data_IF_305019608693
#
_entry.id   IF_305019608693
#
_cell.length_a   1.000
_cell.length_b   1.000
_cell.length_c   1.000
_cell.angle_alpha   90.00
_cell.angle_beta   90.00
_cell.angle_gamma   90.00
#
_symmetry.space_group_name_H-M   'P 1'
#
loop_
_entity.id
_entity.type
_entity.pdbx_description
1 polymer ?
#
# COMPACT_ATOMS: atom_id res chain seq x y z
N UNK A 1 17.08 12.98 -42.64
CA UNK A 1 17.22 13.01 -41.35
C UNK A 1 17.14 14.12 -40.61
N UNK A 2 16.35 14.58 -39.89
CA UNK A 2 16.07 15.64 -39.37
C UNK A 2 16.76 15.88 -37.84
N UNK A 3 17.82 16.86 -38.16
CA UNK A 3 18.40 17.01 -36.98
C UNK A 3 17.83 17.53 -35.20
N UNK A 4 17.25 16.92 -34.80
CA UNK A 4 16.01 17.69 -33.65
C UNK A 4 17.29 18.88 -32.83
N UNK A 5 18.87 18.81 -32.93
CA UNK A 5 19.41 19.82 -32.77
C UNK A 5 18.85 21.26 -32.92
N UNK A 6 18.90 21.14 -34.04
CA UNK A 6 18.57 22.00 -35.19
C UNK A 6 17.48 23.26 -35.23
N UNK A 7 16.74 23.03 -34.26
CA UNK A 7 15.63 22.90 -34.20
C UNK A 7 15.23 24.05 -32.52
N UNK A 8 15.45 25.79 -32.98
CA UNK A 8 15.30 26.52 -31.89
C UNK A 8 13.95 27.57 -31.73
N UNK A 9 12.91 27.39 -30.97
CA UNK A 9 12.14 28.24 -30.34
C UNK A 9 12.36 29.71 -30.45
N UNK A 10 12.14 30.54 -31.07
CA UNK A 10 12.52 32.07 -30.84
C UNK A 10 11.22 32.83 -30.14
N UNK A 11 11.29 33.40 -29.16
CA UNK A 11 10.06 34.66 -29.25
C UNK A 11 11.15 35.18 -28.02
N UNK A 12 10.55 36.78 -29.02
CA UNK A 12 10.97 38.28 -28.94
C UNK A 12 12.85 38.14 -28.84
N UNK A 13 13.55 37.57 -27.76
CA UNK A 13 14.94 38.02 -27.65
C UNK A 13 14.97 36.54 -27.33
N UNK A 14 14.52 35.61 -26.42
CA UNK A 14 14.54 34.47 -26.13
C UNK A 14 14.18 33.19 -27.36
N UNK A 15 15.72 32.48 -27.40
CA UNK A 15 15.68 30.89 -27.75
C UNK A 15 15.83 30.02 -27.05
N UNK A 16 15.14 28.98 -27.18
CA UNK A 16 14.67 28.06 -26.51
C UNK A 16 15.04 26.56 -27.88
N UNK A 17 16.17 25.89 -26.73
CA UNK A 17 16.16 24.67 -27.52
C UNK A 17 15.41 24.10 -27.26
N UNK A 18 14.32 23.21 -28.57
CA UNK A 18 13.29 21.80 -28.81
C UNK A 18 13.64 20.44 -27.52
N UNK A 19 15.08 20.66 -27.63
CA UNK A 19 15.85 19.87 -26.56
C UNK A 19 15.10 19.77 -25.26
N UNK A 20 15.38 20.85 -24.89
CA UNK A 20 15.06 21.57 -23.19
C UNK A 20 13.87 21.11 -22.96
N UNK A 21 12.71 21.61 -23.89
CA UNK A 21 11.56 21.79 -23.64
C UNK A 21 10.86 20.09 -23.44
N UNK A 22 11.39 19.18 -24.41
CA UNK A 22 11.27 17.95 -24.47
C UNK A 22 12.34 16.95 -23.40
N UNK A 23 13.28 17.21 -22.51
CA UNK A 23 13.31 16.79 -21.47
C UNK A 23 12.72 17.19 -20.18
N UNK A 24 12.31 18.67 -19.97
CA UNK A 24 10.95 19.02 -19.15
C UNK A 24 9.96 18.29 -19.02
N UNK A 25 9.09 18.04 -19.90
CA UNK A 25 8.06 17.37 -20.22
C UNK A 25 8.28 15.68 -19.98
N UNK A 26 9.40 15.49 -20.59
CA UNK A 26 9.81 13.96 -19.95
C UNK A 26 9.55 13.55 -18.69
N UNK A 27 10.57 14.59 -18.37
CA UNK A 27 10.60 14.64 -16.64
C UNK A 27 9.23 14.59 -15.78
N UNK A 28 8.02 15.28 -16.18
CA UNK A 28 7.39 15.64 -16.07
C UNK A 28 6.10 14.58 -16.19
N UNK A 29 6.52 13.91 -17.38
CA UNK A 29 5.83 12.23 -17.71
C UNK A 29 5.91 11.17 -16.44
N UNK A 30 7.71 10.94 -16.50
CA UNK A 30 8.21 10.27 -15.53
C UNK A 30 8.13 10.32 -13.93
N UNK A 31 7.80 11.35 -13.49
CA UNK A 31 7.26 11.67 -12.02
C UNK A 31 5.96 11.04 -11.78
N UNK A 32 4.69 11.31 -13.02
CA UNK A 32 3.41 11.08 -12.68
C UNK A 32 3.15 9.62 -12.94
N UNK A 33 4.34 9.13 -13.76
CA UNK A 33 4.13 7.57 -14.08
C UNK A 33 4.48 6.79 -13.01
N UNK A 34 5.99 7.14 -11.99
CA UNK A 34 6.20 6.92 -11.04
C UNK A 34 5.11 7.06 -10.00
N UNK A 35 4.68 8.21 -10.12
CA UNK A 35 3.34 8.51 -8.59
C UNK A 35 2.30 7.17 -8.98
N UNK A 36 1.76 7.01 -9.96
CA UNK A 36 1.07 6.13 -10.56
C UNK A 36 0.93 4.77 -10.24
N UNK A 37 2.61 4.27 -10.62
CA UNK A 37 3.18 2.91 -10.17
C UNK A 37 3.02 2.68 -8.37
N UNK A 38 3.69 3.89 -7.72
CA UNK A 38 3.85 3.73 -6.08
C UNK A 38 2.55 3.75 -5.80
N UNK A 39 1.07 4.75 -6.50
CA UNK A 39 0.13 3.89 -5.72
C UNK A 39 -0.53 3.10 -5.64
N UNK A 40 -0.01 2.35 -7.32
CA UNK A 40 -0.94 0.91 -7.58
C UNK A 40 -0.11 -0.29 -7.07
N UNK A 41 1.18 -0.10 -6.58
CA UNK A 41 2.38 -1.28 -5.76
C UNK A 41 1.99 -1.27 -4.12
N UNK A 42 1.15 0.46 -3.88
CA UNK A 42 0.87 0.59 -2.30
C UNK A 42 -0.45 0.15 -2.25
N UNK A 43 -1.59 0.18 -3.31
CA UNK A 43 -2.42 -0.58 -3.41
C UNK A 43 -2.53 -2.35 -3.56
N UNK A 44 -1.72 -2.56 -3.65
CA UNK A 44 -1.64 -4.09 -4.25
C UNK A 44 -0.68 -4.73 -3.30
N UNK A 45 -0.07 -3.74 -2.50
CA UNK A 45 0.63 -5.05 -1.30
C UNK A 45 -0.48 -5.90 -0.67
N UNK A 46 -0.23 -7.03 -1.21
CA UNK A 46 -0.63 -8.80 -0.47
C UNK A 46 -0.05 -8.82 0.40
N UNK A 47 -0.34 -8.80 1.41
CA UNK A 47 -0.17 -9.32 2.84
C UNK A 47 -0.02 -11.14 3.10
N UNK A 48 1.29 -11.93 2.94
CA UNK A 48 1.20 -13.23 2.82
C UNK A 48 0.78 -13.64 4.31
N UNK A 49 -0.53 -14.12 4.51
CA UNK A 49 -0.84 -14.84 5.79
C UNK A 49 -1.33 -16.00 5.87
N UNK A 50 -0.21 -17.19 6.57
CA UNK A 50 -0.49 -18.98 6.44
C UNK A 50 -0.55 -19.39 5.15
N UNK A 51 0.37 -18.86 4.03
CA UNK A 51 0.47 -19.09 3.01
C UNK A 51 -0.41 -18.90 1.60
N UNK A 52 -1.44 -18.33 1.96
CA UNK A 52 -2.27 -17.66 0.62
C UNK A 52 -2.07 -15.72 0.83
N UNK A 53 -1.89 -15.51 -0.56
CA UNK A 53 -1.88 -13.76 -0.48
C UNK A 53 -3.05 -12.94 -0.32
N UNK A 54 -3.12 -12.74 0.88
CA UNK A 54 -4.58 -11.86 1.53
C UNK A 54 -4.43 -10.27 1.37
N UNK A 55 -5.77 -9.44 0.86
CA UNK A 55 -5.47 -8.41 1.05
C UNK A 55 -5.46 -7.59 2.10
N UNK A 56 -5.10 -6.42 2.29
CA UNK A 56 -4.82 -5.95 3.66
C UNK A 56 -5.93 -5.63 4.39
N UNK A 57 -6.80 -5.47 3.81
CA UNK A 57 -8.28 -5.24 4.55
C UNK A 57 -8.70 -6.56 5.28
N UNK A 58 -8.26 -8.03 4.69
CA UNK A 58 -8.60 -9.51 4.86
C UNK A 58 -7.91 -9.82 6.14
N UNK A 59 -6.31 -9.38 6.11
CA UNK A 59 -5.18 -9.46 7.26
C UNK A 59 -6.19 -8.93 7.97
N UNK A 60 -6.07 -7.60 8.15
CA UNK A 60 -6.74 -6.60 9.27
C UNK A 60 -8.58 -7.49 10.02
N UNK A 61 -8.89 -8.43 9.56
CA UNK A 61 -9.93 -8.91 9.63
C UNK A 61 -9.60 -10.26 10.35
N UNK A 62 -8.66 -10.98 9.78
CA UNK A 62 -8.08 -11.85 9.92
C UNK A 62 -7.76 -12.33 11.95
N UNK A 63 -6.75 -10.88 11.87
CA UNK A 63 -5.89 -10.84 13.35
C UNK A 63 -6.68 -10.32 14.01
N UNK A 64 -7.98 -9.26 13.77
CA UNK A 64 -8.96 -9.03 14.58
C UNK A 64 -9.96 -10.28 15.22
N UNK A 65 -9.72 -11.32 14.03
CA UNK A 65 -10.79 -12.64 14.39
C UNK A 65 -10.20 -13.52 15.47
N UNK A 66 -8.44 -13.64 15.07
CA UNK A 66 -7.64 -14.33 15.96
C UNK A 66 -7.49 -13.65 17.38
N UNK A 67 -7.71 -12.51 17.54
CA UNK A 67 -8.14 -11.52 18.85
C UNK A 67 -8.77 -11.83 19.92
N UNK A 68 -9.90 -11.91 18.96
CA UNK A 68 -11.46 -12.40 19.79
C UNK A 68 -11.58 -13.43 19.99
N UNK A 69 -11.20 -14.79 19.08
CA UNK A 69 -10.90 -15.78 19.73
C UNK A 69 -9.91 -16.36 21.32
N UNK A 70 -8.93 -15.59 21.10
CA UNK A 70 -8.25 -15.34 22.09
C UNK A 70 -8.81 -14.95 23.07
N UNK A 71 -9.63 -14.17 23.33
CA UNK A 71 -10.34 -12.97 24.68
C UNK A 71 -11.35 -14.25 24.74
N UNK A 72 -11.89 -14.61 23.39
CA UNK A 72 -13.21 -15.78 24.10
C UNK A 72 -12.40 -17.53 24.86
N UNK A 73 -11.28 -17.60 24.68
CA UNK A 73 -10.28 -18.47 24.95
C UNK A 73 -9.99 -18.13 27.04
N UNK A 74 -9.88 -17.56 26.63
CA UNK A 74 -9.73 -16.43 28.18
C UNK A 74 -10.69 -16.24 29.01
N UNK A 75 -11.78 -16.18 28.87
CA UNK A 75 -13.30 -16.02 29.30
C UNK A 75 -13.94 -17.31 29.35
N UNK A 76 -14.29 -18.11 28.42
CA UNK A 76 -13.98 -19.58 29.07
C UNK A 76 -13.62 -19.98 30.25
N UNK A 77 -11.99 -20.03 30.06
CA UNK A 77 -11.06 -20.60 30.81
C UNK A 77 -11.83 -19.45 32.69
N UNK A 78 -12.17 -18.77 32.25
CA UNK A 78 -12.51 -18.22 33.57
C UNK A 78 -13.72 -18.42 34.33
N UNK A 79 -14.94 -18.66 33.23
CA UNK A 79 -16.29 -19.17 33.99
C UNK A 79 -16.10 -20.39 34.15
N UNK A 80 -14.91 -21.57 33.51
CA UNK A 80 -14.69 -22.82 34.06
C UNK A 80 -14.26 -22.47 35.54
N UNK A 81 -13.01 -22.02 36.23
CA UNK A 81 -12.47 -22.30 37.23
C UNK A 81 -13.79 -21.25 38.00
N UNK A 82 -14.74 -20.26 38.08
CA UNK A 82 -15.68 -20.30 38.76
C UNK A 82 -16.26 -20.96 39.10
N UNK A 83 -17.08 -22.00 37.74
CA UNK A 83 -17.98 -23.48 38.57
C UNK A 83 -16.80 -24.37 39.06
N UNK A 84 -16.28 -24.59 38.65
CA UNK A 84 -15.20 -25.68 39.66
C UNK A 84 -14.84 -24.99 41.02
N UNK A 85 -14.91 -23.49 41.23
CA UNK A 85 -14.35 -23.16 42.54
C UNK A 85 -15.72 -23.44 43.34
N UNK A 86 -17.11 -23.24 42.83
CA UNK A 86 -18.37 -23.25 43.31
C UNK A 86 -18.51 -24.72 43.21
N UNK A 87 -18.54 -25.48 42.94
CA UNK A 87 -18.72 -27.21 43.30
C UNK A 87 -18.44 -27.57 44.24
N UNK A 88 -16.80 -26.93 44.83
CA UNK A 88 -16.15 -27.63 45.57
C UNK A 88 -16.75 -26.74 46.97
N UNK A 89 -17.25 -25.85 46.86
CA UNK A 89 -18.05 -25.07 48.22
C UNK A 89 -19.41 -25.64 48.82
N UNK A 90 -19.88 -26.49 48.19
CA UNK A 90 -21.49 -27.37 48.19
C UNK A 90 -20.53 -28.81 48.59
#
# INVERSE_FOLDING_TARGET
MINLLDFSFKVLDFSLSLWVVLLIFSFIGIICLVSYLYILFKKNRKFIYEKEEVSADEFKRLEKFENLRNDFEIEIAKVRKTYKSNLKRK
#
